data_IF_404080495979
#
_entry.id   IF_404080495979
#
_cell.length_a   1.000
_cell.length_b   1.000
_cell.length_c   1.000
_cell.angle_alpha   90.00
_cell.angle_beta   90.00
_cell.angle_gamma   90.00
#
_symmetry.space_group_name_H-M   'P 1'
#
loop_
_entity.id
_entity.type
_entity.pdbx_description
1 polymer ?
#
# COMPACT_ATOMS: atom_id res chain seq x y z
N UNK A 1 19.03 46.85 2.86
CA UNK A 1 17.65 46.89 2.30
C UNK A 1 17.71 45.26 2.28
N UNK A 2 16.80 44.78 3.77
CA UNK A 2 16.59 43.98 3.80
C UNK A 2 15.05 43.45 3.30
N UNK A 3 14.61 42.42 2.89
CA UNK A 3 13.41 41.81 3.39
C UNK A 3 13.23 40.24 2.63
N UNK A 4 13.90 38.98 3.55
CA UNK A 4 13.19 38.20 4.79
C UNK A 4 12.25 37.34 4.38
N UNK A 5 13.23 35.92 4.95
CA UNK A 5 12.75 34.89 4.88
C UNK A 5 11.67 34.13 6.00
N UNK A 6 10.88 34.13 5.23
CA UNK A 6 9.03 33.74 6.29
C UNK A 6 9.69 32.08 6.83
N UNK A 7 10.51 31.48 7.58
CA UNK A 7 10.78 30.47 8.54
C UNK A 7 9.36 30.57 9.71
N UNK A 8 8.44 29.87 9.83
CA UNK A 8 7.74 29.56 10.81
C UNK A 8 7.90 28.77 11.97
N UNK A 9 8.50 28.62 12.64
CA UNK A 9 9.04 27.43 14.03
C UNK A 9 7.92 27.68 14.94
N UNK A 10 7.72 26.65 15.21
CA UNK A 10 5.99 26.40 16.21
C UNK A 10 7.02 26.03 17.92
N UNK A 11 7.05 26.89 18.30
CA UNK A 11 7.38 26.57 19.46
C UNK A 11 6.03 26.12 20.93
N UNK A 12 6.17 24.59 21.22
CA UNK A 12 5.23 24.59 22.49
C UNK A 12 5.58 24.94 23.92
N UNK A 13 4.99 25.63 24.14
CA UNK A 13 5.48 26.18 25.72
C UNK A 13 4.90 24.87 26.75
N UNK A 14 5.81 24.77 27.63
CA UNK A 14 5.24 23.82 28.88
C UNK A 14 4.56 24.45 30.17
N UNK A 15 3.62 24.67 30.79
CA UNK A 15 3.35 25.20 31.82
C UNK A 15 2.95 23.84 33.03
N UNK A 16 3.45 23.61 33.67
CA UNK A 16 3.50 22.43 34.90
C UNK A 16 2.37 23.55 36.52
N UNK A 17 1.45 22.95 36.69
CA UNK A 17 0.95 23.14 38.12
C UNK A 17 0.39 21.99 38.97
N UNK A 18 1.55 22.20 40.01
CA UNK A 18 1.23 21.08 41.18
C UNK A 18 -0.06 21.75 41.96
N UNK A 19 -0.80 20.93 42.35
CA UNK A 19 -1.47 21.09 44.01
C UNK A 19 -1.70 20.06 44.88
N UNK A 20 -1.36 19.47 45.70
CA UNK A 20 -1.77 18.15 46.92
C UNK A 20 -2.55 19.00 47.72
N UNK A 21 -3.82 17.64 47.71
CA UNK A 21 -4.54 17.68 49.15
C UNK A 21 -4.78 16.57 48.95
N UNK A 22 -5.58 15.54 49.83
CA UNK A 22 -6.34 14.29 50.17
C UNK A 22 -8.08 14.63 50.25
N UNK A 23 -8.51 13.41 49.82
CA UNK A 23 -9.51 12.68 50.91
C UNK A 23 -10.62 12.06 50.27
N UNK A 24 -10.82 11.19 50.57
CA UNK A 24 -11.97 9.97 50.03
C UNK A 24 -13.40 10.27 49.43
N UNK A 25 -13.69 9.42 48.97
CA UNK A 25 -15.03 9.02 49.00
C UNK A 25 -16.06 9.50 47.67
N UNK A 26 -16.67 8.41 46.88
CA UNK A 26 -18.02 8.98 46.53
C UNK A 26 -18.12 9.53 44.94
N UNK A 27 -18.18 8.13 43.89
CA UNK A 27 -19.10 8.76 42.44
C UNK A 27 -19.89 9.47 42.03
N UNK A 28 -19.60 10.52 40.96
CA UNK A 28 -20.79 10.82 40.54
C UNK A 28 -20.70 10.36 38.79
N UNK A 29 -22.12 10.10 38.66
CA UNK A 29 -22.48 10.02 37.12
C UNK A 29 -22.16 11.34 36.14
N UNK A 30 -21.41 11.48 34.94
CA UNK A 30 -21.21 12.43 34.26
C UNK A 30 -21.27 11.62 32.51
N UNK A 31 -22.32 11.51 32.08
CA UNK A 31 -22.60 12.40 30.97
C UNK A 31 -21.51 12.37 29.71
N UNK A 32 -22.48 11.85 28.68
CA UNK A 32 -21.31 11.71 27.16
C UNK A 32 -21.23 12.79 26.52
N UNK A 33 -20.27 13.37 26.10
CA UNK A 33 -19.86 14.44 25.06
C UNK A 33 -20.82 14.22 23.54
N UNK A 34 -21.70 14.78 23.55
CA UNK A 34 -22.38 15.26 22.35
C UNK A 34 -21.00 14.74 21.08
N UNK A 35 -21.24 13.85 19.99
CA UNK A 35 -21.72 13.57 18.59
C UNK A 35 -20.74 14.55 18.03
N UNK A 36 -19.97 13.82 17.19
CA UNK A 36 -19.21 14.20 15.94
C UNK A 36 -20.13 13.91 14.77
N UNK A 37 -20.54 14.63 13.78
CA UNK A 37 -20.78 14.04 12.67
C UNK A 37 -19.96 13.10 12.10
N UNK A 38 -20.90 11.76 11.58
CA UNK A 38 -20.17 11.13 11.14
C UNK A 38 -20.93 11.79 9.57
N UNK A 39 -20.23 11.40 8.49
CA UNK A 39 -20.55 11.70 7.08
C UNK A 39 -20.96 10.00 6.91
N UNK A 40 -22.53 10.25 6.54
CA UNK A 40 -23.21 9.15 6.07
C UNK A 40 -22.83 8.55 4.95
N UNK A 41 -22.36 7.67 4.06
CA UNK A 41 -22.21 7.03 3.44
C UNK A 41 -23.66 6.44 2.96
N UNK A 42 -24.04 6.50 1.90
CA UNK A 42 -25.74 6.02 1.09
C UNK A 42 -25.31 4.13 1.31
N UNK A 43 -25.87 3.86 2.27
CA UNK A 43 -26.18 2.13 2.54
C UNK A 43 -27.50 2.03 2.01
N UNK A 44 -27.88 1.68 0.59
CA UNK A 44 -29.20 1.34 0.57
C UNK A 44 -29.47 -0.29 0.27
N UNK A 45 -29.98 -0.68 1.79
CA UNK A 45 -31.01 -2.09 1.37
C UNK A 45 -32.05 -1.54 0.89
N UNK A 46 -32.34 -2.00 -0.19
CA UNK A 46 -33.89 -2.62 -0.40
C UNK A 46 -34.52 -4.49 -1.13
N UNK A 47 -34.76 -5.05 0.17
CA UNK A 47 -35.22 -5.90 -0.03
C UNK A 47 -36.98 -5.79 -0.92
N UNK A 48 -37.23 -6.40 -1.92
CA UNK A 48 -38.43 -7.10 -1.91
C UNK A 48 -38.67 -7.12 -3.53
N UNK A 49 -39.20 -8.10 -4.06
CA UNK A 49 -39.45 -8.85 -5.01
C UNK A 49 -40.94 -7.96 -5.94
N UNK A 50 -40.95 -7.99 -7.16
CA UNK A 50 -41.79 -8.55 -8.16
C UNK A 50 -41.50 -7.99 -10.01
N UNK A 51 -41.93 -9.51 -10.33
CA UNK A 51 -41.98 -9.62 -11.83
C UNK A 51 -42.04 -8.94 -13.23
N UNK A 52 -41.06 -9.29 -14.22
CA UNK A 52 -41.76 -9.09 -15.53
C UNK A 52 -41.11 -8.53 -16.88
N UNK A 53 -40.29 -8.66 -17.67
CA UNK A 53 -40.40 -8.36 -19.38
C UNK A 53 -39.48 -7.40 -19.53
N UNK A 54 -38.96 -7.36 -20.63
CA UNK A 54 -38.13 -6.61 -21.08
C UNK A 54 -37.59 -5.48 -22.13
N UNK A 55 -36.58 -4.87 -21.69
CA UNK A 55 -36.79 -3.69 -22.52
C UNK A 55 -35.00 -3.85 -22.61
N UNK A 56 -34.97 -3.48 -24.02
CA UNK A 56 -33.94 -3.80 -24.87
C UNK A 56 -32.88 -2.23 -24.44
N UNK A 57 -31.71 -3.08 -23.43
CA UNK A 57 -31.25 -2.21 -22.90
C UNK A 57 -29.51 -2.30 -23.76
N UNK A 58 -28.86 -1.03 -24.46
CA UNK A 58 -28.37 -0.82 -25.37
C UNK A 58 -26.81 -1.68 -24.34
N UNK A 59 -25.94 -2.54 -24.88
CA UNK A 59 -25.05 -2.80 -24.34
C UNK A 59 -23.68 -2.28 -24.42
N UNK A 60 -23.89 -1.18 -22.76
CA UNK A 60 -22.48 -1.14 -22.54
C UNK A 60 -21.91 -2.37 -22.25
N UNK A 61 -21.13 -2.78 -23.22
CA UNK A 61 -20.04 -4.06 -22.99
C UNK A 61 -19.34 -2.82 -21.78
N UNK A 62 -19.50 -3.92 -20.76
CA UNK A 62 -18.51 -3.60 -19.41
C UNK A 62 -17.02 -4.45 -19.92
N UNK A 63 -16.67 -3.87 -20.61
CA UNK A 63 -14.99 -3.57 -20.64
C UNK A 63 -14.51 -4.43 -19.42
N UNK A 64 -13.99 -5.01 -19.36
CA UNK A 64 -13.33 -5.73 -18.41
C UNK A 64 -12.08 -4.76 -17.60
N UNK A 65 -12.41 -4.10 -16.96
CA UNK A 65 -10.93 -3.23 -16.50
C UNK A 65 -10.10 -4.09 -15.76
N UNK A 66 -10.08 -5.43 -16.65
CA UNK A 66 -9.44 -6.08 -15.60
C UNK A 66 -7.58 -6.54 -16.55
N UNK A 67 -6.36 -6.93 -15.81
CA UNK A 67 -5.50 -7.41 -16.90
C UNK A 67 -5.54 -8.32 -17.69
N UNK A 68 -5.24 -8.05 -18.99
CA UNK A 68 -5.30 -8.96 -19.65
C UNK A 68 -3.96 -9.55 -20.27
N UNK A 69 -3.78 -10.05 -20.90
CA UNK A 69 -2.35 -11.74 -21.22
C UNK A 69 -1.91 -10.83 -21.78
N UNK A 70 -1.70 -9.84 -22.63
CA UNK A 70 -0.88 -8.60 -23.57
C UNK A 70 -0.54 -7.55 -22.42
N UNK A 71 -0.87 -7.57 -20.83
CA UNK A 71 -0.21 -6.73 -20.29
C UNK A 71 0.85 -7.21 -19.44
N UNK A 72 1.87 -6.14 -19.01
CA UNK A 72 3.19 -6.15 -18.30
C UNK A 72 2.52 -5.57 -17.04
N UNK A 73 3.24 -6.12 -15.62
CA UNK A 73 3.32 -4.99 -14.41
C UNK A 73 4.80 -5.20 -14.14
N UNK A 74 5.42 -3.66 -14.05
CA UNK A 74 6.41 -3.54 -13.39
C UNK A 74 6.17 -3.25 -11.58
N UNK A 75 7.41 -4.27 -11.10
CA UNK A 75 7.14 -3.51 -9.13
C UNK A 75 8.53 -2.95 -8.69
N UNK A 76 8.36 -2.16 -8.71
CA UNK A 76 9.69 -0.86 -8.26
C UNK A 76 9.70 -0.50 -6.80
N UNK A 77 10.98 -0.62 -6.25
CA UNK A 77 11.77 -0.65 -4.90
C UNK A 77 12.79 0.76 -5.92
N UNK A 78 13.18 0.90 -4.31
CA UNK A 78 14.72 1.99 -4.46
C UNK A 78 15.79 1.01 -5.07
N UNK A 79 15.79 0.13 -4.99
CA UNK A 79 16.98 -0.97 -4.93
C UNK A 79 17.92 -1.46 -3.75
N UNK A 80 18.64 -1.56 -3.42
CA UNK A 80 19.83 -1.77 -2.34
C UNK A 80 21.16 -2.19 -2.83
N UNK A 81 21.86 -1.13 -1.67
CA UNK A 81 23.35 -1.93 -1.76
C UNK A 81 23.79 -3.19 -1.41
N UNK A 82 22.96 -3.97 -0.65
CA UNK A 82 22.86 -5.26 -0.17
C UNK A 82 22.04 -6.00 -0.97
N UNK A 83 23.00 -6.93 -1.83
CA UNK A 83 22.35 -7.42 -2.61
C UNK A 83 21.43 -8.67 -2.43
N UNK A 84 21.10 -9.67 -0.70
CA UNK A 84 20.18 -9.60 -0.11
C UNK A 84 18.88 -9.23 -0.34
N UNK A 85 18.94 -7.93 -0.21
CA UNK A 85 17.57 -7.09 -0.16
C UNK A 85 17.35 -7.11 -1.41
N UNK A 86 18.15 -6.61 -2.77
CA UNK A 86 17.49 -7.11 -3.73
C UNK A 86 16.65 -8.05 -4.24
N UNK A 87 16.92 -9.50 -3.30
CA UNK A 87 16.61 -10.72 -3.92
C UNK A 87 15.10 -10.89 -3.37
N UNK A 88 15.11 -10.28 -2.29
CA UNK A 88 14.07 -9.94 -1.55
C UNK A 88 12.70 -9.28 -2.57
N UNK A 89 13.22 -8.73 -3.57
CA UNK A 89 11.97 -8.11 -4.70
C UNK A 89 11.79 -9.07 -5.17
N UNK A 90 12.88 -10.37 -5.89
CA UNK A 90 12.60 -11.10 -6.81
C UNK A 90 12.15 -12.43 -6.10
N UNK A 91 11.72 -12.32 -4.97
CA UNK A 91 10.71 -13.35 -3.75
C UNK A 91 9.08 -12.74 -3.76
N UNK A 92 9.35 -11.77 -4.22
CA UNK A 92 8.32 -10.76 -4.06
C UNK A 92 7.39 -10.72 -5.44
N UNK A 93 7.89 -10.47 -6.37
CA UNK A 93 7.70 -10.89 -7.52
C UNK A 93 6.98 -12.14 -8.04
N UNK A 94 7.66 -13.32 -7.62
CA UNK A 94 7.29 -14.59 -7.36
C UNK A 94 6.42 -15.24 -6.73
N UNK A 95 5.81 -14.78 -5.22
CA UNK A 95 4.78 -14.45 -4.85
C UNK A 95 3.65 -13.43 -5.36
N UNK A 96 4.06 -12.71 -5.82
CA UNK A 96 2.80 -11.81 -6.20
C UNK A 96 2.45 -12.39 -8.14
N UNK A 97 3.29 -13.21 -8.53
CA UNK A 97 2.86 -13.82 -9.54
C UNK A 97 1.95 -14.88 -9.28
N UNK A 98 2.32 -16.00 -8.47
CA UNK A 98 1.90 -16.93 -7.86
C UNK A 98 0.02 -16.49 -7.86
N UNK A 99 0.07 -15.20 -6.82
CA UNK A 99 -1.32 -15.23 -6.30
C UNK A 99 -1.96 -14.57 -7.24
N UNK A 100 -1.76 -13.71 -8.03
CA UNK A 100 -2.74 -12.81 -9.17
C UNK A 100 -2.96 -13.68 -10.51
N UNK A 101 -1.73 -14.48 -10.93
CA UNK A 101 -1.66 -15.32 -12.02
C UNK A 101 -1.66 -14.17 -13.52
N UNK A 102 -0.97 -13.09 -12.68
CA UNK A 102 -0.16 -12.15 -13.73
C UNK A 102 0.76 -12.50 -14.78
N UNK A 103 0.21 -12.59 -16.47
CA UNK A 103 1.46 -13.43 -17.51
C UNK A 103 2.87 -12.47 -17.48
N UNK A 104 2.98 -11.29 -17.29
CA UNK A 104 4.03 -10.55 -17.29
C UNK A 104 4.53 -9.75 -16.27
N UNK A 105 5.50 -10.36 -15.49
CA UNK A 105 5.89 -9.18 -13.99
C UNK A 105 7.02 -9.32 -14.35
N UNK A 106 7.60 -8.13 -14.10
CA UNK A 106 9.03 -7.80 -13.89
C UNK A 106 9.29 -6.82 -12.44
N UNK A 107 10.58 -7.57 -12.10
CA UNK A 107 11.13 -6.75 -11.00
C UNK A 107 11.90 -5.30 -11.75
N UNK A 108 12.00 -4.06 -10.93
CA UNK A 108 12.82 -2.95 -11.22
C UNK A 108 13.28 -2.30 -9.94
N UNK A 109 14.60 -1.49 -9.72
CA UNK A 109 14.78 -0.90 -9.00
C UNK A 109 15.12 0.82 -9.31
N UNK A 110 15.15 1.97 -8.57
CA UNK A 110 15.14 2.97 -8.81
C UNK A 110 16.34 3.43 -9.12
N UNK A 111 17.43 3.07 -8.07
CA UNK A 111 18.64 4.22 -8.07
C UNK A 111 19.66 3.45 -8.13
N UNK A 112 19.94 2.06 -7.21
CA UNK A 112 20.23 1.54 -6.45
C UNK A 112 21.10 -0.10 -6.78
N UNK A 113 19.96 -0.50 -7.63
CA UNK A 113 20.28 -2.07 -7.99
C UNK A 113 19.73 -2.32 -9.65
N UNK A 114 19.90 -2.74 -10.54
CA UNK A 114 19.94 -3.05 -11.84
C UNK A 114 18.94 -4.39 -11.54
N UNK A 115 17.84 -5.05 -12.34
CA UNK A 115 17.07 -4.19 -13.46
C UNK A 115 16.83 -2.51 -13.11
N UNK A 116 17.05 -1.50 -13.86
CA UNK A 116 16.37 -0.31 -14.06
C UNK A 116 14.91 -0.63 -14.32
N UNK A 117 14.10 0.49 -14.50
CA UNK A 117 12.88 0.86 -14.66
C UNK A 117 12.68 1.02 -16.48
N UNK A 118 13.97 0.96 -16.90
CA UNK A 118 13.41 0.96 -18.57
C UNK A 118 13.76 -0.05 -18.88
N UNK A 119 14.42 -0.90 -18.58
CA UNK A 119 15.38 -2.65 -18.52
C UNK A 119 14.14 -3.20 -18.21
N UNK A 120 13.47 -3.47 -17.01
CA UNK A 120 12.29 -4.04 -16.58
C UNK A 120 11.24 -3.45 -17.65
N UNK A 121 10.53 -2.31 -18.40
CA UNK A 121 9.97 -2.16 -19.40
C UNK A 121 9.88 -2.30 -20.77
N UNK A 122 11.49 -2.44 -21.26
CA UNK A 122 11.66 -3.20 -22.67
C UNK A 122 11.65 -5.28 -22.10
N UNK A 123 11.60 -5.50 -20.94
CA UNK A 123 11.59 -7.27 -20.78
C UNK A 123 10.02 -7.48 -20.94
N UNK A 124 9.10 -6.77 -20.20
CA UNK A 124 7.65 -6.73 -20.88
C UNK A 124 7.63 -6.51 -21.89
N UNK A 125 7.86 -5.84 -22.91
CA UNK A 125 7.92 -5.64 -24.50
C UNK A 125 8.41 -6.84 -25.00
N UNK A 126 9.67 -7.51 -24.58
CA UNK A 126 10.06 -8.35 -25.48
C UNK A 126 9.35 -9.56 -25.41
N UNK A 127 8.29 -9.33 -23.67
CA UNK A 127 7.48 -10.52 -23.59
C UNK A 127 6.48 -10.56 -24.57
N UNK A 128 5.97 -10.10 -25.08
CA UNK A 128 4.73 -9.44 -25.90
C UNK A 128 3.56 -8.70 -25.19
N UNK A 129 4.34 -7.60 -24.44
CA UNK A 129 3.60 -6.88 -23.69
C UNK A 129 2.41 -5.58 -24.49
N UNK A 130 1.61 -5.37 -24.60
CA UNK A 130 0.82 -3.98 -25.23
C UNK A 130 0.80 -2.76 -24.57
N UNK A 131 0.46 -3.38 -22.50
CA UNK A 131 0.40 -2.16 -21.74
C UNK A 131 0.98 -2.61 -20.97
N UNK A 132 1.56 -1.84 -20.53
CA UNK A 132 2.52 -1.98 -19.29
C UNK A 132 2.11 -1.10 -17.77
N UNK A 133 2.07 -1.42 -16.52
CA UNK A 133 1.18 -1.31 -15.68
C UNK A 133 2.31 -0.65 -14.85
N UNK A 134 2.26 0.40 -13.91
CA UNK A 134 3.40 0.74 -13.12
C UNK A 134 3.48 1.49 -12.01
N UNK A 135 3.93 1.63 -10.83
CA UNK A 135 3.69 3.16 -9.68
C UNK A 135 4.19 3.81 -9.85
N UNK A 136 5.92 4.17 -10.41
CA UNK A 136 6.66 5.32 -10.36
C UNK A 136 5.88 6.39 -11.79
N UNK A 137 6.33 7.37 -11.79
CA UNK A 137 6.23 8.49 -13.34
C UNK A 137 7.58 8.11 -13.74
N UNK A 138 8.24 7.05 -13.48
CA UNK A 138 9.56 6.84 -13.66
C UNK A 138 9.45 6.02 -15.66
N UNK A 139 8.16 5.39 -15.44
CA UNK A 139 7.62 4.49 -16.49
C UNK A 139 7.35 5.19 -17.77
N UNK A 140 6.73 6.74 -17.29
CA UNK A 140 6.35 7.42 -18.87
C UNK A 140 8.16 7.87 -19.59
N UNK A 141 8.85 8.00 -18.91
CA UNK A 141 9.69 8.31 -19.74
C UNK A 141 10.53 6.94 -20.36
N UNK A 142 10.60 5.74 -19.93
CA UNK A 142 10.52 4.73 -20.37
C UNK A 142 9.91 4.14 -21.90
N UNK A 143 8.57 4.52 -21.29
CA UNK A 143 7.68 4.38 -22.45
C UNK A 143 7.96 4.65 -24.13
N UNK A 144 8.86 5.91 -23.85
CA UNK A 144 8.98 7.03 -25.07
C UNK A 144 9.97 6.19 -25.92
N UNK A 145 10.85 4.79 -25.85
CA UNK A 145 11.13 4.25 -26.35
C UNK A 145 10.57 3.21 -27.11
N UNK A 146 8.86 3.07 -26.90
CA UNK A 146 8.24 2.11 -27.54
C UNK A 146 6.87 2.73 -28.18
N UNK A 147 6.80 3.54 -28.92
CA UNK A 147 5.30 4.20 -29.38
C UNK A 147 4.49 3.24 -29.66
N UNK A 148 4.52 1.86 -29.50
CA UNK A 148 3.25 1.13 -29.67
C UNK A 148 2.86 0.61 -28.37
N UNK A 149 3.78 0.58 -27.16
CA UNK A 149 2.75 0.26 -26.08
C UNK A 149 2.72 1.33 -25.56
N UNK A 150 1.22 1.04 -24.67
CA UNK A 150 0.39 1.92 -23.76
C UNK A 150 0.63 1.83 -22.42
N UNK A 151 1.01 2.49 -21.59
CA UNK A 151 1.18 2.29 -20.12
C UNK A 151 0.31 2.75 -19.51
N UNK A 152 0.06 2.76 -18.00
CA UNK A 152 -0.95 2.77 -16.72
C UNK A 152 0.10 3.39 -15.75
N UNK A 153 0.09 4.24 -15.13
CA UNK A 153 0.86 4.97 -13.77
C UNK A 153 -0.16 4.54 -12.37
N UNK A 154 -0.06 3.79 -11.84
CA UNK A 154 -1.20 3.31 -10.45
C UNK A 154 -0.65 4.76 -9.44
N UNK A 155 -1.29 4.64 -8.68
CA UNK A 155 -1.29 5.82 -7.28
C UNK A 155 0.14 5.14 -6.37
N UNK A 156 0.64 5.84 -5.70
CA UNK A 156 1.72 5.35 -5.13
C UNK A 156 1.52 4.48 -4.03
N UNK A 157 1.58 3.15 -3.21
CA UNK A 157 0.52 2.58 -2.19
C UNK A 157 0.16 3.50 -0.79
N UNK A 158 0.45 4.50 -0.55
CA UNK A 158 0.45 5.72 0.08
C UNK A 158 -0.19 5.61 1.31
N UNK A 159 -1.86 6.16 1.66
CA UNK A 159 -2.47 5.90 3.02
C UNK A 159 -3.85 4.69 2.30
N UNK A 160 -3.47 3.42 1.96
CA UNK A 160 -3.91 2.35 1.83
C UNK A 160 -4.17 1.59 2.62
N UNK A 161 -5.39 1.22 2.97
CA UNK A 161 -6.34 0.29 4.43
C UNK A 161 -5.15 -0.59 4.31
N UNK A 162 -5.33 -1.34 3.56
CA UNK A 162 -4.26 -3.11 3.02
C UNK A 162 -3.27 -3.11 3.92
N UNK A 163 -2.38 -1.66 3.70
CA UNK A 163 -1.28 -1.43 4.60
C UNK A 163 -1.78 -1.43 5.95
N UNK A 164 -2.72 -0.93 6.83
CA UNK A 164 -2.96 -1.21 7.96
C UNK A 164 -3.30 -2.44 8.18
N UNK A 165 -3.67 -3.36 7.22
CA UNK A 165 -3.62 -5.09 8.01
C UNK A 165 -2.37 -5.42 8.13
N UNK A 166 -1.90 -5.35 6.83
CA UNK A 166 -0.52 -5.70 7.08
C UNK A 166 0.30 -5.14 8.16
N UNK A 167 0.82 -4.00 8.74
CA UNK A 167 1.38 -3.59 10.15
C UNK A 167 0.83 -4.37 10.69
N UNK A 168 -0.80 -4.48 11.15
CA UNK A 168 -1.65 -4.65 12.21
C UNK A 168 -0.78 -6.57 11.64
N UNK A 169 -1.07 -7.45 11.39
CA UNK A 169 -0.62 -8.14 10.67
C UNK A 169 0.69 -8.52 11.92
N UNK A 170 1.61 -8.04 11.09
CA UNK A 170 2.89 -7.94 11.53
C UNK A 170 2.84 -8.08 12.98
N UNK A 171 2.50 -7.37 13.55
CA UNK A 171 2.76 -6.91 14.97
C UNK A 171 2.01 -8.00 15.69
N UNK A 172 0.93 -8.50 15.30
CA UNK A 172 0.15 -9.77 16.01
C UNK A 172 1.17 -10.75 15.51
N UNK A 173 1.70 -11.41 14.63
CA UNK A 173 2.52 -12.23 14.34
C UNK A 173 3.84 -12.25 15.38
N UNK A 174 4.38 -11.46 15.49
CA UNK A 174 5.66 -11.01 16.39
C UNK A 174 5.10 -11.21 17.91
N UNK A 175 4.14 -10.62 18.16
CA UNK A 175 3.58 -10.92 19.64
C UNK A 175 3.17 -12.23 19.81
N UNK A 176 2.47 -13.29 19.25
CA UNK A 176 1.76 -14.39 19.47
C UNK A 176 3.60 -15.11 18.88
N UNK A 177 4.50 -14.50 18.72
CA UNK A 177 5.48 -15.46 18.60
C UNK A 177 6.92 -15.44 20.02
N UNK A 178 6.69 -14.24 20.73
CA UNK A 178 7.04 -13.88 22.22
C UNK A 178 6.14 -14.34 22.65
N UNK A 179 4.62 -14.94 23.04
CA UNK A 179 4.25 -15.52 23.78
C UNK A 179 4.36 -17.37 23.89
N UNK A 180 5.45 -17.60 22.50
CA UNK A 180 5.65 -19.13 22.40
C UNK A 180 4.46 -19.51 21.46
N UNK A 181 3.40 -18.95 20.91
CA UNK A 181 2.37 -19.53 20.56
C UNK A 181 2.59 -19.58 18.60
N UNK A 182 3.71 -18.98 18.20
CA UNK A 182 3.85 -18.81 16.50
C UNK A 182 5.81 -19.07 16.80
N UNK A 183 5.64 -19.44 15.04
CA UNK A 183 7.01 -19.65 15.22
C UNK A 183 8.06 -18.56 14.81
N UNK A 184 9.41 -18.68 14.49
CA UNK A 184 10.15 -17.67 14.02
C UNK A 184 9.93 -16.91 12.56
N UNK A 185 9.77 -15.76 12.48
CA UNK A 185 9.72 -15.52 11.34
C UNK A 185 11.11 -15.03 10.70
N UNK A 186 11.19 -14.63 9.27
CA UNK A 186 12.45 -14.41 8.44
C UNK A 186 13.06 -13.82 9.26
N UNK A 187 12.75 -12.77 9.75
CA UNK A 187 14.23 -11.59 10.51
C UNK A 187 14.82 -11.94 11.94
N UNK A 188 14.15 -12.93 12.55
CA UNK A 188 14.53 -13.16 13.76
C UNK A 188 14.71 -14.80 14.00
N UNK A 189 14.24 -15.56 12.72
CA UNK A 189 14.73 -17.06 12.26
C UNK A 189 16.49 -17.41 12.76
N UNK A 190 16.55 -18.58 13.64
CA UNK A 190 18.01 -19.28 14.64
C UNK A 190 18.15 -18.46 15.82
N UNK A 191 17.39 -16.70 15.78
CA UNK A 191 17.75 -16.62 16.98
C UNK A 191 17.93 -16.37 18.60
N UNK A 192 16.11 -17.01 18.82
CA UNK A 192 16.07 -17.95 19.90
C UNK A 192 14.59 -17.06 20.32
N UNK A 193 14.52 -15.65 19.81
CA UNK A 193 14.04 -14.73 20.45
C UNK A 193 13.64 -13.45 19.51
N UNK A 194 12.56 -13.12 19.24
CA UNK A 194 12.04 -12.03 18.26
C UNK A 194 13.00 -10.20 19.16
N UNK A 195 14.03 -10.74 18.89
CA UNK A 195 14.72 -9.47 18.62
C UNK A 195 14.13 -8.12 18.18
N UNK A 196 13.67 -7.18 19.37
CA UNK A 196 14.21 -5.56 19.43
C UNK A 196 15.42 -5.29 20.22
N UNK A 197 16.19 -5.25 19.36
CA UNK A 197 17.75 -5.03 20.32
C UNK A 197 18.45 -6.13 20.84
#
# INVERSE_FOLDING_TARGET
MSLDSLSLTYQLSCKSQKSVTSDTGRSPKCILPRLVKVLKYPTKSRSSSTTCLPTRNGGFSQQSHGIGNRDGVIIVDHGSRRKESNLMLDEFVAMFREKTGYPIIEPAHMELAEPSIRDAFGLCVKQGANRVIDIPSLTADAAKEHPGVSYVITAPLGLHQLLVDVVNDRIKHCLSHVAGIAEECSVCAGTGKCRLY
#
